data_IF_105294289033
#
_entry.id   IF_105294289033
#
_cell.length_a   1.000
_cell.length_b   1.000
_cell.length_c   1.000
_cell.angle_alpha   90.00
_cell.angle_beta   90.00
_cell.angle_gamma   90.00
#
_symmetry.space_group_name_H-M   'P 1'
#
loop_
_entity.id
_entity.type
_entity.pdbx_description
1 polymer ?
#
# COMPACT_ATOMS: atom_id res chain seq x y z
N UNK A 1 -19.95 24.68 23.05
CA UNK A 1 -19.55 23.43 23.67
C UNK A 1 -20.72 22.18 23.32
N UNK A 2 -21.24 22.37 22.17
CA UNK A 2 -21.87 21.27 21.96
C UNK A 2 -21.21 20.52 20.26
N UNK A 3 -20.68 21.25 19.60
CA UNK A 3 -19.55 20.83 18.73
C UNK A 3 -18.61 19.74 18.73
N UNK A 4 -17.54 20.06 19.81
CA UNK A 4 -16.48 18.91 20.51
C UNK A 4 -17.34 17.61 20.72
N UNK A 5 -17.81 17.48 21.21
CA UNK A 5 -18.88 16.17 21.62
C UNK A 5 -19.23 15.53 20.53
N UNK A 6 -19.53 16.04 19.40
CA UNK A 6 -20.07 14.89 18.38
C UNK A 6 -19.04 14.48 17.58
N UNK A 7 -17.51 14.69 17.33
CA UNK A 7 -16.50 14.76 16.64
C UNK A 7 -15.72 13.83 17.24
N UNK A 8 -15.41 14.09 18.83
CA UNK A 8 -14.91 13.31 19.59
C UNK A 8 -15.56 11.44 19.77
N UNK A 9 -17.25 11.44 19.09
CA UNK A 9 -17.56 10.00 19.40
C UNK A 9 -17.62 9.34 17.78
N UNK A 10 -16.99 10.05 17.07
CA UNK A 10 -16.77 9.60 15.54
C UNK A 10 -15.44 9.24 15.35
N UNK A 11 -14.47 9.66 16.26
CA UNK A 11 -13.25 9.52 16.56
C UNK A 11 -13.00 7.58 16.96
N UNK A 12 -13.79 7.59 18.19
CA UNK A 12 -13.98 6.74 19.08
C UNK A 12 -14.33 5.24 18.30
N UNK A 13 -15.50 5.70 17.74
CA UNK A 13 -15.88 4.40 16.82
C UNK A 13 -14.78 3.87 15.97
N UNK A 14 -13.98 4.40 14.85
CA UNK A 14 -12.84 3.80 14.20
C UNK A 14 -12.20 2.71 14.72
N UNK A 15 -11.67 3.31 16.42
CA UNK A 15 -10.43 2.57 17.14
C UNK A 15 -11.39 1.14 17.01
N UNK A 16 -12.56 0.63 17.43
CA UNK A 16 -13.19 -0.33 18.28
C UNK A 16 -13.26 -1.26 16.34
N UNK A 17 -12.87 -0.63 15.21
CA UNK A 17 -13.28 -1.70 14.26
C UNK A 17 -11.78 -2.46 14.00
N UNK A 18 -10.62 -2.31 14.31
CA UNK A 18 -9.41 -2.49 14.62
C UNK A 18 -9.19 -3.74 14.97
N UNK A 19 -9.82 -4.06 15.94
CA UNK A 19 -9.33 -5.70 16.56
C UNK A 19 -10.26 -7.14 16.08
N UNK A 20 -11.04 -6.90 14.83
CA UNK A 20 -11.23 -7.85 14.06
C UNK A 20 -10.91 -8.09 12.82
N UNK A 21 -9.54 -8.31 12.63
CA UNK A 21 -8.76 -8.19 11.43
C UNK A 21 -8.11 -9.08 11.93
N UNK A 22 -8.34 -10.63 12.12
CA UNK A 22 -7.19 -11.76 12.15
C UNK A 22 -6.43 -11.83 11.36
N UNK A 23 -5.22 -12.03 11.37
CA UNK A 23 -3.68 -12.24 10.22
C UNK A 23 -4.55 -13.91 9.75
N UNK A 24 -4.33 -13.84 8.50
CA UNK A 24 -4.46 -14.96 7.87
C UNK A 24 -2.73 -15.80 8.04
N UNK A 25 -2.79 -17.22 8.12
CA UNK A 25 -1.85 -18.26 8.75
C UNK A 25 -1.43 -18.39 7.26
N UNK A 26 0.18 -18.34 7.34
CA UNK A 26 1.08 -18.92 5.87
C UNK A 26 0.68 -19.93 6.11
N UNK A 27 0.18 -20.61 4.30
CA UNK A 27 0.13 -21.69 4.39
C UNK A 27 1.61 -22.35 3.48
N UNK A 28 1.93 -23.91 3.61
CA UNK A 28 3.12 -23.88 2.67
C UNK A 28 2.42 -24.63 1.30
N UNK A 29 3.12 -23.81 0.63
CA UNK A 29 3.37 -24.53 -0.96
C UNK A 29 3.96 -25.91 -1.26
N UNK A 30 2.63 -26.52 -1.83
CA UNK A 30 3.03 -27.53 -2.60
C UNK A 30 3.61 -27.62 -4.03
N UNK A 31 4.60 -28.25 -4.56
CA UNK A 31 5.19 -28.25 -5.52
C UNK A 31 3.94 -28.10 -6.90
N UNK A 32 2.34 -28.80 -6.65
CA UNK A 32 1.80 -29.00 -7.27
C UNK A 32 0.79 -27.07 -7.51
N UNK A 33 1.27 -26.35 -6.53
CA UNK A 33 0.87 -24.89 -6.53
C UNK A 33 1.78 -23.79 -7.43
N UNK A 34 2.56 -24.48 -7.94
CA UNK A 34 3.68 -23.54 -8.23
C UNK A 34 3.41 -23.10 -10.15
N UNK A 35 3.69 -22.16 -10.36
CA UNK A 35 3.70 -22.16 -11.86
C UNK A 35 4.25 -22.75 -13.10
N UNK A 36 4.00 -22.91 -14.12
CA UNK A 36 4.26 -23.44 -15.05
C UNK A 36 4.98 -22.92 -16.23
N UNK A 37 5.50 -23.03 -16.98
CA UNK A 37 6.21 -22.18 -18.32
C UNK A 37 5.33 -23.13 -19.11
N UNK A 38 4.82 -22.33 -20.16
CA UNK A 38 4.02 -23.10 -21.47
C UNK A 38 5.35 -22.79 -22.37
N UNK A 39 5.57 -23.48 -22.95
CA UNK A 39 6.46 -23.55 -24.51
C UNK A 39 6.42 -22.97 -25.74
N UNK A 40 4.41 -23.25 -25.64
CA UNK A 40 3.66 -23.02 -26.89
C UNK A 40 3.33 -21.36 -26.68
N UNK A 41 2.94 -21.40 -25.39
CA UNK A 41 2.38 -19.72 -25.52
C UNK A 41 3.87 -18.74 -25.26
N UNK A 42 4.88 -19.29 -24.82
CA UNK A 42 6.11 -18.60 -23.87
C UNK A 42 5.58 -18.10 -22.95
N UNK A 43 4.89 -18.19 -21.82
CA UNK A 43 3.92 -17.84 -21.32
C UNK A 43 3.79 -18.45 -19.83
N UNK A 44 4.24 -17.85 -18.59
CA UNK A 44 4.06 -18.91 -17.50
C UNK A 44 2.50 -18.72 -17.05
N UNK A 45 1.92 -20.02 -16.81
CA UNK A 45 0.74 -20.05 -16.41
C UNK A 45 -0.01 -20.63 -15.05
N UNK A 46 -0.61 -20.32 -14.05
CA UNK A 46 -1.18 -20.34 -13.38
C UNK A 46 -1.19 -21.90 -12.85
N UNK A 47 -0.91 -22.05 -11.48
CA UNK A 47 -1.14 -23.66 -11.46
C UNK A 47 -2.94 -24.00 -11.11
N UNK A 48 -3.57 -24.56 -11.58
CA UNK A 48 -5.34 -25.00 -10.88
C UNK A 48 -5.50 -24.39 -9.71
N UNK A 49 -4.80 -24.89 -9.06
CA UNK A 49 -5.37 -24.55 -7.52
C UNK A 49 -4.46 -23.58 -7.01
N UNK A 50 -3.84 -22.91 -7.72
CA UNK A 50 -2.91 -21.64 -7.54
C UNK A 50 -3.60 -20.77 -6.43
N UNK A 51 -2.80 -20.23 -5.11
CA UNK A 51 -3.43 -18.93 -4.80
C UNK A 51 -3.71 -17.76 -5.14
N UNK A 52 -4.62 -17.04 -4.97
CA UNK A 52 -4.32 -15.55 -5.26
C UNK A 52 -3.81 -14.47 -4.51
N UNK A 53 -3.31 -13.83 -5.08
CA UNK A 53 -2.43 -12.41 -4.39
C UNK A 53 -3.06 -11.52 -4.06
N UNK A 54 -2.32 -10.58 -2.83
CA UNK A 54 -2.96 -9.97 -2.67
C UNK A 54 -3.56 -8.60 -3.71
N UNK A 55 -4.93 -8.38 -3.35
CA UNK A 55 -5.63 -7.17 -4.08
C UNK A 55 -4.52 -6.11 -4.25
N UNK A 56 -5.12 -5.38 -5.28
CA UNK A 56 -4.47 -3.68 -5.78
C UNK A 56 -4.60 -2.85 -4.58
N UNK A 57 -5.21 -2.63 -3.86
CA UNK A 57 -4.82 -1.68 -2.79
C UNK A 57 -4.05 -1.66 -1.96
N UNK A 58 -3.73 -3.14 -1.55
CA UNK A 58 -2.53 -3.85 -0.77
C UNK A 58 -1.71 -3.05 -1.43
N UNK A 59 -0.98 -3.13 -2.77
CA UNK A 59 -0.05 -2.86 -3.08
C UNK A 59 0.12 -1.24 -3.20
N UNK A 60 -0.96 -0.24 -3.25
CA UNK A 60 -0.52 1.12 -3.03
C UNK A 60 -0.47 1.26 -1.17
N UNK A 61 -1.04 0.44 -0.52
CA UNK A 61 -0.56 0.67 1.18
C UNK A 61 0.77 -0.03 1.31
N UNK A 62 1.52 -1.01 1.07
CA UNK A 62 2.67 -1.63 0.84
C UNK A 62 3.93 -0.99 0.70
N UNK A 63 3.79 -1.08 -0.77
CA UNK A 63 5.10 -0.44 -1.87
C UNK A 63 4.55 1.04 -2.72
N UNK A 64 3.59 1.42 -1.97
CA UNK A 64 3.04 3.08 -2.42
C UNK A 64 2.76 2.80 -4.38
N UNK A 65 2.72 4.35 -4.57
CA UNK A 65 1.71 4.27 -5.95
C UNK A 65 2.53 3.44 -7.35
N UNK A 66 3.34 3.60 -7.20
CA UNK A 66 4.42 3.32 -8.45
C UNK A 66 4.08 1.69 -8.92
N UNK A 67 4.16 0.77 -8.03
CA UNK A 67 3.74 -0.64 -8.41
C UNK A 67 2.31 -0.68 -8.44
N UNK A 68 1.27 -0.05 -7.82
CA UNK A 68 0.00 0.27 -8.02
C UNK A 68 -0.08 0.67 -9.62
N UNK A 69 0.38 1.75 -9.89
CA UNK A 69 -0.20 2.11 -11.35
C UNK A 69 0.54 0.80 -11.96
N UNK A 70 1.77 0.32 -11.91
CA UNK A 70 2.44 -0.41 -12.98
C UNK A 70 1.65 -1.95 -13.22
N UNK A 71 0.49 -2.06 -11.89
CA UNK A 71 -0.36 -3.44 -12.02
C UNK A 71 -1.30 -3.06 -12.55
N UNK A 72 -1.84 -1.79 -12.66
CA UNK A 72 -3.17 -1.15 -13.71
C UNK A 72 -2.54 -0.73 -14.79
N UNK A 73 -1.78 -0.40 -15.33
CA UNK A 73 -1.49 0.09 -16.60
C UNK A 73 -0.92 -1.38 -17.09
N UNK A 74 0.25 -2.26 -16.62
CA UNK A 74 0.87 -3.28 -17.53
C UNK A 74 0.69 -4.95 -16.56
N UNK A 75 -0.81 -4.76 -16.66
CA UNK A 75 -1.14 -5.89 -15.40
C UNK A 75 -0.58 -7.28 -15.67
N UNK A 76 -0.90 -7.53 -17.75
CA UNK A 76 -0.28 -9.40 -18.30
C UNK A 76 1.26 -9.03 -17.73
N UNK A 77 2.35 -7.85 -17.84
CA UNK A 77 3.55 -8.19 -17.85
C UNK A 77 4.07 -8.16 -16.17
N UNK A 78 3.67 -7.15 -15.57
CA UNK A 78 3.24 -7.50 -14.15
C UNK A 78 3.18 -9.00 -13.62
N UNK A 79 2.07 -9.28 -13.78
CA UNK A 79 1.77 -11.35 -13.45
C UNK A 79 2.81 -12.44 -14.37
N UNK A 80 3.08 -11.97 -15.47
CA UNK A 80 4.16 -12.88 -16.32
C UNK A 80 5.32 -12.65 -15.36
N UNK A 81 5.81 -11.32 -14.68
CA UNK A 81 7.17 -11.27 -13.62
C UNK A 81 6.87 -12.00 -12.23
N UNK A 82 5.47 -11.99 -11.76
CA UNK A 82 5.34 -12.32 -10.09
C UNK A 82 5.20 -13.93 -10.64
N UNK A 83 4.93 -14.50 -11.92
CA UNK A 83 4.85 -16.09 -11.77
C UNK A 83 6.11 -16.75 -12.09
N UNK A 84 7.09 -16.03 -13.22
CA UNK A 84 8.52 -16.16 -13.17
C UNK A 84 9.10 -16.30 -11.63
N UNK A 85 9.11 -15.40 -11.00
CA UNK A 85 9.74 -14.96 -10.00
C UNK A 85 9.30 -16.79 -8.87
N UNK A 86 8.33 -16.46 -8.86
CA UNK A 86 7.35 -18.02 -7.74
C UNK A 86 7.83 -18.84 -8.23
N UNK A 87 7.45 -19.24 -9.25
CA UNK A 87 8.79 -20.22 -10.07
C UNK A 87 9.99 -20.77 -9.64
N UNK A 88 10.67 -19.78 -9.72
CA UNK A 88 12.29 -19.21 -9.72
C UNK A 88 12.48 -19.66 -7.86
N UNK A 89 11.98 -18.85 -7.34
CA UNK A 89 12.24 -18.75 -6.22
C UNK A 89 11.40 -19.65 -4.88
N UNK A 90 10.91 -20.44 -6.13
CA UNK A 90 9.55 -21.25 -4.66
C UNK A 90 8.72 -21.33 -3.92
N UNK A 91 8.39 -20.02 -4.05
CA UNK A 91 7.82 -19.28 -3.07
C UNK A 91 6.33 -18.51 -3.38
N UNK A 92 5.74 -18.36 -2.13
CA UNK A 92 4.01 -18.30 -2.37
C UNK A 92 3.84 -16.97 -3.23
N UNK A 93 2.55 -16.94 -3.73
CA UNK A 93 2.16 -15.74 -4.63
C UNK A 93 1.80 -14.43 -4.17
N UNK A 94 1.91 -13.94 -2.88
CA UNK A 94 2.14 -12.71 -1.81
C UNK A 94 3.51 -12.52 -2.10
N UNK A 95 4.27 -13.39 -1.16
CA UNK A 95 5.90 -13.23 -1.53
C UNK A 95 6.35 -12.94 -2.73
N UNK A 96 5.92 -13.59 -4.06
CA UNK A 96 6.15 -12.83 -5.01
C UNK A 96 5.78 -11.87 -5.31
N UNK A 97 4.62 -11.28 -5.73
CA UNK A 97 4.01 -9.85 -5.55
C UNK A 97 4.58 -9.10 -4.67
N UNK A 98 4.99 -9.31 -3.61
CA UNK A 98 5.97 -8.45 -2.67
C UNK A 98 7.06 -7.84 -3.07
N UNK A 99 7.72 -8.98 -4.09
CA UNK A 99 9.35 -8.76 -4.51
C UNK A 99 9.01 -8.16 -5.45
N UNK A 100 8.01 -8.19 -6.77
CA UNK A 100 7.61 -7.37 -7.67
C UNK A 100 7.47 -5.77 -7.15
N UNK A 101 6.35 -6.26 -6.64
CA UNK A 101 6.43 -5.04 -6.22
C UNK A 101 7.63 -4.12 -5.99
N UNK A 102 8.57 -4.55 -4.58
CA UNK A 102 9.43 -3.94 -4.10
C UNK A 102 10.69 -3.52 -5.36
N UNK A 103 10.54 -3.96 -6.26
CA UNK A 103 11.58 -4.45 -7.38
C UNK A 103 11.04 -3.02 -8.33
N UNK A 104 9.65 -3.28 -8.85
CA UNK A 104 9.10 -1.74 -9.39
C UNK A 104 8.80 -0.51 -8.85
N UNK A 105 8.83 -0.56 -7.12
CA UNK A 105 9.02 0.87 -6.56
C UNK A 105 10.64 1.06 -6.83
N UNK A 106 11.64 0.25 -6.15
CA UNK A 106 13.25 0.81 -6.74
C UNK A 106 13.88 -0.57 -7.15
N UNK A 107 13.90 -0.56 -8.43
CA UNK A 107 14.76 -1.31 -8.71
C UNK A 107 16.64 -1.35 -7.65
N UNK A 108 17.20 -0.30 -7.66
CA UNK A 108 18.56 -0.64 -7.31
C UNK A 108 18.44 -0.81 -5.75
N UNK A 109 17.30 -0.28 -4.99
CA UNK A 109 17.29 -1.04 -3.70
C UNK A 109 17.02 -2.08 -3.36
N UNK A 110 16.17 -2.65 -4.32
CA UNK A 110 15.88 -4.21 -4.23
C UNK A 110 17.04 -4.76 -4.89
N UNK A 111 17.64 -4.93 -5.65
CA UNK A 111 19.18 -5.20 -5.85
C UNK A 111 19.97 -5.57 -5.03
N UNK A 112 19.97 -4.27 -4.31
CA UNK A 112 21.25 -3.94 -3.15
C UNK A 112 21.03 -5.11 -1.91
N UNK A 113 19.37 -5.03 -1.56
CA UNK A 113 18.32 -5.65 -0.91
C UNK A 113 19.32 -7.02 -0.94
N UNK A 114 18.83 -8.12 -2.06
CA UNK A 114 19.09 -8.95 -2.46
C UNK A 114 20.40 -9.71 -2.23
N UNK A 115 21.53 -9.00 -2.85
CA UNK A 115 22.55 -8.84 -2.30
C UNK A 115 22.89 -8.94 -1.03
N UNK A 116 22.34 -8.51 -0.45
CA UNK A 116 22.94 -8.45 1.28
C UNK A 116 22.63 -10.34 1.80
N UNK A 117 20.81 -10.17 1.60
CA UNK A 117 20.15 -11.60 1.56
C UNK A 117 21.01 -12.56 1.49
N UNK A 118 21.97 -12.52 0.11
CA UNK A 118 22.72 -13.46 -0.35
C UNK A 118 24.04 -13.34 0.22
N UNK A 119 24.33 -12.08 1.00
CA UNK A 119 25.76 -12.72 1.73
C UNK A 119 25.25 -12.89 3.22
N UNK A 120 23.80 -13.63 3.58
CA UNK A 120 23.38 -13.81 4.89
C UNK A 120 23.38 -12.33 5.78
N UNK A 121 22.39 -11.41 5.06
CA UNK A 121 21.94 -10.42 5.99
C UNK A 121 20.23 -10.54 6.15
N UNK A 122 19.95 -9.62 6.63
CA UNK A 122 18.66 -9.63 6.52
C UNK A 122 17.51 -9.91 5.36
N UNK A 123 16.51 -11.42 5.83
CA UNK A 123 16.03 -11.50 4.95
C UNK A 123 14.76 -10.76 4.92
N UNK A 124 14.11 -9.65 3.51
CA UNK A 124 12.55 -9.27 4.22
C UNK A 124 11.18 -10.09 3.75
N UNK A 125 10.67 -10.27 4.46
CA UNK A 125 9.58 -11.03 4.39
C UNK A 125 8.52 -9.92 3.71
N UNK A 126 8.41 -10.15 2.45
CA UNK A 126 7.39 -9.35 1.41
C UNK A 126 6.06 -9.75 1.45
N UNK A 127 5.88 -11.25 1.84
CA UNK A 127 4.60 -11.52 1.89
C UNK A 127 3.62 -11.44 3.25
N UNK A 128 4.69 -10.72 4.04
CA UNK A 128 3.99 -10.57 4.91
C UNK A 128 2.91 -10.12 5.41
N UNK A 129 1.08 -10.20 5.98
CA UNK A 129 0.12 -9.30 6.07
C UNK A 129 0.73 -7.96 7.04
N UNK A 130 -0.57 -7.41 6.06
CA UNK A 130 -0.34 -5.71 6.57
C UNK A 130 -0.64 -5.82 8.16
N UNK A 131 0.22 -5.29 9.02
CA UNK A 131 -0.42 -4.44 10.45
C UNK A 131 -1.46 -3.87 10.25
N UNK A 132 -2.91 -4.33 10.82
CA UNK A 132 -4.27 -3.50 10.71
C UNK A 132 -4.26 -2.41 11.32
N UNK A 133 -3.25 -2.62 12.96
CA UNK A 133 -3.31 -1.11 13.47
C UNK A 133 -2.31 0.21 12.79
N UNK A 134 -1.87 -0.40 12.49
CA UNK A 134 -0.30 0.39 11.45
C UNK A 134 -1.46 1.03 10.07
N UNK A 135 -2.17 0.36 9.53
CA UNK A 135 -2.75 0.67 8.59
C UNK A 135 -3.68 1.58 9.26
N UNK A 136 -4.40 1.42 9.85
CA UNK A 136 -6.05 2.28 10.51
C UNK A 136 -5.32 3.65 11.43
N UNK A 137 -3.91 3.55 11.70
CA UNK A 137 -3.64 4.49 12.50
C UNK A 137 -3.26 5.84 11.37
N UNK A 138 -2.12 5.01 9.91
CA UNK A 138 -2.22 5.93 8.64
C UNK A 138 -2.78 6.70 7.86
N UNK A 139 -4.25 5.78 8.01
CA UNK A 139 -5.38 5.99 7.55
C UNK A 139 -6.07 7.45 8.49
N UNK A 140 -6.20 7.20 9.55
CA UNK A 140 -6.85 8.07 10.66
C UNK A 140 -6.12 9.50 10.31
N UNK A 141 -4.21 9.43 11.06
CA UNK A 141 -3.68 10.58 10.92
C UNK A 141 -3.61 11.33 9.38
N UNK A 142 -3.79 10.40 8.53
CA UNK A 142 -2.97 10.80 6.99
C UNK A 142 -4.39 11.49 6.54
N UNK A 143 -5.43 11.27 7.00
CA UNK A 143 -7.05 11.87 6.27
C UNK A 143 -7.30 12.90 6.89
N UNK A 144 -6.71 13.06 8.63
CA UNK A 144 -7.29 13.97 9.52
C UNK A 144 -6.10 15.39 9.01
N UNK A 145 -5.22 15.18 8.55
CA UNK A 145 -4.14 16.04 8.26
C UNK A 145 -4.48 16.54 6.55
N UNK A 146 -4.96 15.73 5.79
CA UNK A 146 -5.48 16.19 4.88
C UNK A 146 -6.72 17.19 4.57
N UNK A 147 -7.49 16.28 5.34
CA UNK A 147 -8.51 17.39 5.52
C UNK A 147 -8.30 18.53 6.39
N UNK A 148 -7.52 18.94 6.93
CA UNK A 148 -7.28 20.11 7.83
C UNK A 148 -6.40 20.95 6.42
N UNK A 149 -5.64 20.30 5.99
CA UNK A 149 -5.00 21.14 4.51
C UNK A 149 -6.27 21.68 4.00
N UNK A 150 -6.77 21.01 3.35
CA UNK A 150 -8.07 21.33 2.55
C UNK A 150 -8.77 22.18 2.78
N UNK A 151 -8.71 22.43 4.35
CA UNK A 151 -9.68 23.00 4.83
C UNK A 151 -9.37 24.80 5.02
N UNK A 152 -7.78 24.59 5.77
CA UNK A 152 -7.37 25.83 5.52
C UNK A 152 -6.76 26.53 4.27
N UNK A 153 -6.53 25.89 3.11
CA UNK A 153 -6.88 26.14 1.51
C UNK A 153 -7.92 26.89 1.09
N UNK A 154 -9.08 26.13 1.33
CA UNK A 154 -9.96 26.67 1.32
C UNK A 154 -10.46 27.82 1.88
N UNK A 155 -10.30 27.97 2.78
CA UNK A 155 -10.54 28.86 4.25
C UNK A 155 -9.73 30.21 3.56
N UNK A 156 -8.85 29.93 3.38
CA UNK A 156 -7.53 30.94 2.67
C UNK A 156 -7.74 31.40 1.32
N UNK A 157 -8.62 30.46 0.52
CA UNK A 157 -8.78 31.30 -0.69
C UNK A 157 -10.35 31.54 -0.89
N UNK A 158 -11.21 31.04 0.25
CA UNK A 158 -12.22 32.23 -0.12
C UNK A 158 -12.44 33.33 0.98
N UNK A 159 -11.25 33.81 1.50
CA UNK A 159 -11.46 35.30 2.17
C UNK A 159 -11.57 35.00 3.80
N UNK A 160 -12.36 33.77 4.00
CA UNK A 160 -12.53 33.06 5.73
C UNK A 160 -12.12 33.23 6.46
N UNK A 161 -10.56 33.00 6.65
CA UNK A 161 -9.80 33.13 7.04
C UNK A 161 -9.54 35.16 7.34
N UNK A 162 -9.47 35.60 6.72
CA UNK A 162 -9.23 37.46 6.66
C UNK A 162 -10.67 37.60 7.35
N UNK A 163 -11.57 37.04 7.25
CA UNK A 163 -12.72 37.73 8.05
C UNK A 163 -12.56 37.38 9.59
N UNK A 164 -11.86 36.19 9.77
CA UNK A 164 -11.53 35.93 11.51
C UNK A 164 -9.84 36.80 12.18
N UNK A 165 -9.37 36.71 11.14
CA UNK A 165 -7.97 37.24 11.17
C UNK A 165 -7.48 38.79 10.33
N UNK A 166 -8.14 39.97 10.25
CA UNK A 166 -8.21 40.81 9.46
C UNK A 166 -6.66 40.96 9.39
N UNK A 167 -5.92 40.99 11.09
CA UNK A 167 -4.96 41.92 10.84
C UNK A 167 -3.41 40.91 9.86
N UNK A 168 -3.54 39.84 9.25
CA UNK A 168 -2.85 38.36 8.88
C UNK A 168 -2.11 39.34 7.66
N UNK A 169 -1.25 39.35 7.73
CA UNK A 169 -0.13 39.69 6.18
C UNK A 169 -0.61 40.13 5.31
N UNK A 170 -0.89 38.38 5.05
CA UNK A 170 -1.68 37.47 3.73
C UNK A 170 -3.00 38.13 3.53
N UNK A 171 -3.90 38.47 4.48
CA UNK A 171 -5.37 39.05 4.23
C UNK A 171 -5.04 40.67 3.81
N UNK A 172 -4.17 41.53 3.98
CA UNK A 172 -4.21 42.49 3.62
C UNK A 172 -3.45 42.74 2.31
N UNK A 173 -2.50 41.95 1.68
CA UNK A 173 -2.44 41.75 -0.04
C UNK A 173 -2.88 41.20 -0.51
N UNK A 174 -3.82 39.96 -0.01
CA UNK A 174 -4.78 39.52 -1.18
C UNK A 174 -6.03 39.65 -1.12
N UNK A 175 -6.56 40.55 -0.46
CA UNK A 175 -8.25 39.68 0.07
C UNK A 175 -8.69 41.86 0.93
N UNK A 176 -7.92 42.71 0.61
CA UNK A 176 -7.96 44.12 0.80
C UNK A 176 -8.87 44.95 -0.30
#
# INVERSE_FOLDING_TARGET
>A
MKLFLSHVCLVATVIALADALAAPKVKQLSAKDLPKFNTKTQRWEKAPNAEQGYPLYETALRNGPVPFFTRLTQSDDYEQAVLKFQASEKCSINEAQGNMDAYFENPNDWAFQRLQEERGGYKRDYGAPLDPKQVALTLVWGGGITAYILYLVYSLGSGKWCGVHPEANFCMVFFS
#
